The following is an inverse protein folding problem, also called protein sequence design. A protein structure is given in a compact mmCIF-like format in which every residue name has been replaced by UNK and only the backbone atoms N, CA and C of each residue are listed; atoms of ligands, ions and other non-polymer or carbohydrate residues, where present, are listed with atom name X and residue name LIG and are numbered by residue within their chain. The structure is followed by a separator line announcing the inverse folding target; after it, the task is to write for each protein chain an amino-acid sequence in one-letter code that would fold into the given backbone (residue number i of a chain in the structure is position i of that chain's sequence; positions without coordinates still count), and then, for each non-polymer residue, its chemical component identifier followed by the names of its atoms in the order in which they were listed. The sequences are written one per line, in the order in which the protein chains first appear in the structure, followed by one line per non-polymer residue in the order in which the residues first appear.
data_IF_157552456707
#
_entry.id   IF_157552456707
#
_cell.length_a   1.000
_cell.length_b   1.000
_cell.length_c   1.000
_cell.angle_alpha   90.00
_cell.angle_beta   90.00
_cell.angle_gamma   90.00
#
_symmetry.space_group_name_H-M   'P 1'
#
loop_
_entity.id
_entity.type
_entity.pdbx_description
1 polymer ?
#
# COMPACT_ATOMS: atom_id res chain seq x y z
N UNK A 1 -10.64 -19.13 1.71
CA UNK A 1 -9.74 -18.33 2.17
C UNK A 1 -11.34 -17.11 2.84
N UNK A 2 -11.17 -16.77 3.38
CA UNK A 2 -11.81 -15.35 3.71
C UNK A 2 -11.46 -13.88 3.67
N UNK A 3 -12.30 -13.22 3.42
CA UNK A 3 -11.42 -11.38 2.71
C UNK A 3 -11.70 -10.86 4.36
N UNK A 4 -10.81 -10.33 4.82
CA UNK A 4 -10.81 -9.43 6.16
C UNK A 4 -9.99 -8.27 6.07
N UNK A 5 -10.20 -7.11 6.97
CA UNK A 5 -9.76 -6.12 7.02
C UNK A 5 -8.49 -6.10 8.42
N UNK A 6 -7.48 -5.02 8.22
CA UNK A 6 -6.92 -5.12 9.20
C UNK A 6 -6.67 -3.07 9.22
N UNK A 7 -6.36 -2.87 10.42
CA UNK A 7 -5.98 -1.48 10.73
C UNK A 7 -4.64 -1.44 10.40
N UNK A 8 -4.03 -0.67 9.13
CA UNK A 8 -2.73 -0.12 8.99
C UNK A 8 -2.33 1.15 9.03
N UNK A 9 -0.73 1.35 9.48
CA UNK A 9 -0.23 2.57 9.06
C UNK A 9 0.86 2.71 8.05
N UNK A 10 0.36 3.54 7.20
CA UNK A 10 0.94 3.50 5.85
C UNK A 10 1.55 4.93 6.37
N UNK A 11 3.18 4.83 6.08
CA UNK A 11 4.21 5.91 6.16
C UNK A 11 5.20 6.18 5.26
N UNK A 12 6.11 7.55 5.30
CA UNK A 12 6.57 7.44 3.99
C UNK A 12 7.94 7.04 4.90
N UNK A 13 8.57 6.16 4.40
CA UNK A 13 9.82 6.05 4.33
C UNK A 13 10.98 6.95 4.81
N UNK A 14 11.25 7.80 4.17
CA UNK A 14 12.08 9.44 4.46
C UNK A 14 11.57 9.57 5.49
N UNK A 15 10.55 9.76 5.89
CA UNK A 15 10.02 10.92 7.10
C UNK A 15 8.98 10.22 7.72
N UNK A 16 8.97 9.22 8.74
CA UNK A 16 8.38 8.44 9.61
C UNK A 16 7.09 9.38 10.57
N UNK A 17 7.16 10.68 10.29
CA UNK A 17 6.44 11.53 11.20
C UNK A 17 4.91 11.52 10.05
N UNK A 18 5.66 11.26 8.98
CA UNK A 18 4.41 11.80 7.65
C UNK A 18 3.84 10.13 7.52
N UNK A 19 2.10 10.14 7.89
CA UNK A 19 2.19 8.60 8.31
C UNK A 19 0.27 9.22 7.58
N UNK A 20 -0.85 8.07 7.49
CA UNK A 20 -1.97 7.54 8.02
C UNK A 20 -2.26 6.26 8.07
N UNK A 21 -3.47 6.30 9.13
CA UNK A 21 -4.20 5.12 9.42
C UNK A 21 -5.34 4.64 9.06
N UNK A 22 -5.42 3.77 7.66
CA UNK A 22 -6.56 2.96 7.42
C UNK A 22 -7.03 1.27 7.69
N UNK A 23 -7.99 1.33 7.23
CA UNK A 23 -8.44 0.05 7.00
C UNK A 23 -8.20 -0.44 5.85
N UNK A 24 -6.91 -1.68 5.67
CA UNK A 24 -7.05 -2.30 4.72
C UNK A 24 -7.56 -3.93 4.45
N UNK A 25 -7.71 -4.30 2.79
CA UNK A 25 -7.92 -5.26 2.98
C UNK A 25 -7.04 -6.78 3.02
N UNK A 26 -6.71 -7.71 3.17
CA UNK A 26 -5.74 -8.70 3.06
C UNK A 26 -6.01 -9.14 1.92
N UNK A 27 -5.26 -9.18 1.13
CA UNK A 27 -5.33 -10.28 -0.22
C UNK A 27 -4.16 -11.18 -0.04
N UNK A 28 -3.70 -12.19 -0.12
CA UNK A 28 -2.35 -12.83 -0.11
C UNK A 28 -2.15 -13.26 -1.13
N UNK A 29 -3.30 -13.49 -2.10
CA UNK A 29 -2.89 -13.58 -3.83
C UNK A 29 -2.15 -12.38 -4.41
N UNK A 30 -1.95 -10.95 -3.46
CA UNK A 30 -1.69 -9.92 -4.06
C UNK A 30 0.05 -9.78 -4.06
N UNK A 31 0.46 -9.50 -5.23
CA UNK A 31 1.95 -9.18 -5.18
C UNK A 31 2.25 -7.89 -4.61
N UNK A 32 1.54 -6.65 -4.94
CA UNK A 32 1.81 -5.55 -4.63
C UNK A 32 0.45 -5.32 -3.68
N UNK A 33 0.51 -4.39 -2.88
CA UNK A 33 0.22 -3.46 -1.78
C UNK A 33 -0.64 -2.57 -2.80
N UNK A 34 -2.29 -2.55 -2.63
CA UNK A 34 -2.51 -0.94 -3.41
C UNK A 34 -3.11 -0.04 -2.31
N UNK A 35 -2.38 1.13 -2.36
CA UNK A 35 -3.41 2.36 -1.47
C UNK A 35 -3.61 3.55 -2.53
N UNK A 36 -4.63 4.24 -2.19
CA UNK A 36 -4.83 5.40 -2.79
C UNK A 36 -3.79 6.02 -3.00
N UNK A 37 -4.39 6.59 -3.78
CA UNK A 37 -3.34 7.98 -4.41
C UNK A 37 -2.78 9.10 -3.73
N UNK A 38 -4.56 9.94 -3.83
CA UNK A 38 -4.40 10.79 -3.12
C UNK A 38 -3.59 10.86 -1.57
N UNK A 39 -3.83 9.58 -0.80
CA UNK A 39 -3.19 9.72 0.51
C UNK A 39 -1.94 9.39 0.90
N UNK A 40 -0.97 8.55 0.00
CA UNK A 40 0.22 8.70 -0.60
C UNK A 40 0.97 9.97 -1.21
N UNK A 41 -0.10 11.00 -1.78
CA UNK A 41 0.32 12.25 -1.83
C UNK A 41 0.32 13.40 -0.66
N UNK A 42 -0.83 12.90 0.17
CA UNK A 42 -0.42 13.79 1.16
C UNK A 42 0.38 13.50 2.25
N UNK A 43 1.09 12.15 2.38
CA UNK A 43 2.07 11.86 2.86
C UNK A 43 3.78 12.17 2.44
N UNK A 44 3.13 12.23 0.89
CA UNK A 44 4.84 12.99 0.17
C UNK A 44 5.59 12.06 -0.49
N UNK A 45 4.81 10.51 -0.63
CA UNK A 45 5.45 9.83 -1.33
C UNK A 45 4.84 10.07 -3.03
N UNK A 46 5.80 10.10 -3.92
CA UNK A 46 6.10 10.54 -5.34
C UNK A 46 6.09 8.89 -5.93
N UNK A 47 5.50 8.60 -7.05
CA UNK A 47 5.53 7.50 -7.81
C UNK A 47 7.15 7.55 -8.67
N UNK A 48 7.79 6.49 -8.27
CA UNK A 48 9.21 6.22 -8.64
C UNK A 48 9.13 5.64 -10.27
N UNK A 49 8.28 4.97 -10.38
CA UNK A 49 8.07 4.31 -11.98
C UNK A 49 7.02 3.92 -12.10
N UNK A 50 6.55 3.36 -13.67
CA UNK A 50 5.53 2.63 -14.15
C UNK A 50 5.81 1.06 -14.36
N UNK A 51 4.38 0.44 -14.08
CA UNK A 51 4.70 -0.97 -14.33
C UNK A 51 3.20 -1.44 -14.84
N UNK A 52 3.32 -2.27 -16.01
CA UNK A 52 2.10 -3.05 -16.63
C UNK A 52 1.32 -4.16 -15.24
N UNK A 53 0.21 -4.01 -14.66
CA UNK A 53 -0.20 -4.98 -13.98
C UNK A 53 -1.26 -6.03 -14.61
N UNK A 54 -1.31 -6.99 -13.89
CA UNK A 54 -2.19 -7.80 -14.66
C UNK A 54 -3.46 -7.93 -13.11
N UNK A 55 -4.55 -6.98 -13.09
CA UNK A 55 -5.86 -7.73 -12.03
C UNK A 55 -5.92 -8.41 -12.32
N UNK A 56 -7.02 -8.92 -10.54
CA UNK A 56 -7.64 -10.10 -10.31
C UNK A 56 -8.37 -10.56 -11.38
N UNK A 57 -9.27 -9.96 -12.08
CA UNK A 57 -10.09 -9.99 -13.88
C UNK A 57 -9.12 -10.58 -14.53
N UNK A 58 -8.38 -10.06 -14.89
CA UNK A 58 -7.41 -10.34 -16.37
C UNK A 58 -7.29 -9.04 -17.18
N UNK A 59 -7.29 -8.26 -16.65
CA UNK A 59 -7.25 -6.73 -17.16
C UNK A 59 -5.63 -6.47 -17.26
N UNK A 60 -5.24 -5.82 -17.98
CA UNK A 60 -3.60 -5.04 -17.91
C UNK A 60 -3.78 -3.88 -17.87
N UNK A 61 -3.31 -3.19 -16.53
CA UNK A 61 -3.19 -1.66 -16.36
C UNK A 61 -1.58 -1.16 -16.67
N UNK A 62 -1.51 -0.25 -16.58
CA UNK A 62 -0.24 0.46 -16.64
C UNK A 62 -0.73 1.36 -15.21
N UNK A 63 0.08 1.24 -14.12
CA UNK A 63 0.21 1.43 -12.94
C UNK A 63 1.11 2.36 -12.43
N UNK A 64 1.23 3.55 -11.85
CA UNK A 64 2.37 4.12 -10.74
C UNK A 64 2.54 2.97 -9.76
N UNK A 65 4.04 3.11 -9.61
CA UNK A 65 4.53 2.32 -8.71
C UNK A 65 5.46 3.14 -7.63
N UNK A 66 5.60 2.91 -6.07
CA UNK A 66 6.46 3.75 -5.20
C UNK A 66 6.57 2.68 -3.90
N UNK A 67 7.18 3.61 -3.03
CA UNK A 67 7.99 2.46 -1.53
C UNK A 67 6.80 3.28 -0.60
N UNK A 68 6.22 2.63 0.05
CA UNK A 68 5.84 2.96 1.94
C UNK A 68 6.11 1.97 2.56
N UNK A 69 6.43 2.06 3.98
CA UNK A 69 6.06 1.36 5.08
C UNK A 69 4.91 1.35 5.26
N UNK A 70 4.84 -0.21 5.54
CA UNK A 70 3.57 -0.52 6.26
C UNK A 70 3.61 -1.28 7.87
N UNK A 71 2.94 -0.34 8.59
CA UNK A 71 2.73 -1.12 10.10
C UNK A 71 1.38 -2.17 10.03
N UNK A 72 1.21 -2.98 11.10
CA UNK A 72 -0.05 -3.72 11.32
C UNK A 72 0.47 -3.47 12.80
N UNK A 73 -0.42 -2.20 13.44
CA UNK A 73 -0.24 -2.11 15.19
C UNK A 73 -0.47 -3.69 16.04
N UNK A 74 -1.17 -4.37 15.62
CA UNK A 74 -1.73 -5.60 16.27
C UNK A 74 -0.43 -6.75 16.35
N UNK A 75 -0.08 -6.84 15.38
CA UNK A 75 1.39 -7.38 14.86
C UNK A 75 2.89 -6.95 15.48
N UNK A 76 2.70 -5.99 15.64
CA UNK A 76 4.20 -4.62 15.38
C UNK A 76 4.86 -4.95 14.60
N UNK A 77 4.48 -5.19 13.55
CA UNK A 77 5.47 -5.43 12.76
C UNK A 77 5.54 -4.32 11.94
N UNK A 78 6.48 -4.16 10.82
CA UNK A 78 6.63 -2.87 9.68
C UNK A 78 7.17 -3.58 8.20
N UNK A 79 6.87 -3.97 7.53
CA UNK A 79 7.05 -3.66 5.85
C UNK A 79 7.33 -3.09 5.47
N UNK A 80 8.27 -3.03 4.47
CA UNK A 80 8.60 -1.77 3.46
C UNK A 80 8.99 -2.30 1.88
#
# INVERSE_FOLDING_TARGET
MGMFKVKARVGNPSDPKRFFEEEFWVDTGALHSFVPENRLEEIGIKPLHTRELVLADGQRERRLLGEASFTVPELKETLT
#
